data_IF_516483924160
#
_entry.id   IF_516483924160
#
_cell.length_a   1.000
_cell.length_b   1.000
_cell.length_c   1.000
_cell.angle_alpha   90.00
_cell.angle_beta   90.00
_cell.angle_gamma   90.00
#
_symmetry.space_group_name_H-M   'P 1'
#
loop_
_entity.id
_entity.type
_entity.pdbx_description
1 polymer ?
#
# COMPACT_ATOMS: atom_id res chain seq x y z
N UNK A 1 -13.66 23.81 6.21
CA UNK A 1 -13.65 23.04 5.09
C UNK A 1 -14.78 22.29 4.42
N UNK A 2 -15.07 22.70 3.16
CA UNK A 2 -16.34 22.57 2.48
C UNK A 2 -16.79 21.50 2.63
N UNK A 3 -18.39 21.11 1.74
CA UNK A 3 -18.61 19.88 2.32
C UNK A 3 -18.81 19.01 0.85
N UNK A 4 -17.80 19.58 -0.07
CA UNK A 4 -17.65 18.82 -1.67
C UNK A 4 -16.16 18.20 -1.34
N UNK A 5 -14.87 18.92 -0.36
CA UNK A 5 -13.95 18.46 -0.24
C UNK A 5 -14.09 17.22 0.48
N UNK A 6 -14.86 17.08 1.34
CA UNK A 6 -14.97 15.74 2.33
C UNK A 6 -15.64 14.48 1.53
N UNK A 7 -16.91 15.22 0.34
CA UNK A 7 -17.23 14.34 -0.18
C UNK A 7 -16.28 13.76 -0.89
N UNK A 8 -15.22 14.90 -1.90
CA UNK A 8 -14.74 13.89 -3.13
C UNK A 8 -13.60 13.36 -2.44
N UNK A 9 -12.80 13.43 -1.28
CA UNK A 9 -12.32 12.50 -0.51
C UNK A 9 -12.92 11.57 -0.05
N UNK A 10 -13.92 11.21 0.78
CA UNK A 10 -15.07 9.80 0.47
C UNK A 10 -15.01 9.17 -0.91
N UNK A 11 -15.07 9.99 -1.75
CA UNK A 11 -15.28 8.93 -2.88
C UNK A 11 -14.16 8.41 -3.52
N UNK A 12 -12.89 9.52 -3.44
CA UNK A 12 -11.39 9.31 -3.44
C UNK A 12 -11.18 7.48 -2.51
N UNK A 13 -11.01 7.30 -1.88
CA UNK A 13 -10.77 6.50 -0.49
C UNK A 13 -12.11 5.10 -0.95
N UNK A 14 -13.07 5.19 -1.20
CA UNK A 14 -14.33 4.42 -1.74
C UNK A 14 -13.51 3.86 -3.13
N UNK A 15 -13.78 4.86 -4.06
CA UNK A 15 -12.75 4.28 -5.68
C UNK A 15 -11.36 3.71 -5.57
N UNK A 16 -10.90 4.00 -4.46
CA UNK A 16 -9.19 3.01 -4.60
C UNK A 16 -9.74 1.92 -3.95
N UNK A 17 -10.46 1.86 -2.97
CA UNK A 17 -10.87 0.33 -2.38
C UNK A 17 -11.63 -0.48 -3.13
N UNK A 18 -12.87 0.49 -3.78
CA UNK A 18 -13.05 -0.53 -4.61
C UNK A 18 -12.28 -1.21 -6.13
N UNK A 19 -11.42 -0.07 -6.64
CA UNK A 19 -10.54 -0.70 -7.55
C UNK A 19 -9.40 -1.95 -6.99
N UNK A 20 -9.28 -1.55 -6.03
CA UNK A 20 -7.43 -2.26 -5.69
C UNK A 20 -8.19 -3.71 -5.75
N UNK A 21 -9.26 -4.63 -5.63
CA UNK A 21 -9.50 -6.00 -5.89
C UNK A 21 -9.84 -5.95 -7.50
N UNK A 22 -9.90 -5.13 -8.55
CA UNK A 22 -10.25 -5.11 -9.91
C UNK A 22 -8.75 -5.21 -10.40
N UNK A 23 -8.18 -4.52 -9.86
CA UNK A 23 -6.66 -4.05 -10.58
C UNK A 23 -5.58 -5.63 -10.00
N UNK A 24 -5.75 -6.23 -8.92
CA UNK A 24 -5.60 -7.51 -8.73
C UNK A 24 -5.97 -8.67 -9.55
N UNK A 25 -6.93 -8.43 -9.98
CA UNK A 25 -8.13 -9.52 -10.95
C UNK A 25 -7.25 -9.19 -12.28
N UNK A 26 -7.10 -8.12 -12.49
CA UNK A 26 -6.16 -7.71 -14.25
C UNK A 26 -4.80 -8.15 -13.87
N UNK A 27 -4.20 -7.71 -12.85
CA UNK A 27 -3.02 -8.89 -12.71
C UNK A 27 -2.67 -9.84 -13.07
N UNK A 28 -3.93 -10.40 -12.51
CA UNK A 28 -3.58 -11.91 -12.83
C UNK A 28 -4.09 -12.85 -13.93
N UNK A 29 -4.77 -11.58 -14.85
CA UNK A 29 -5.05 -11.86 -16.20
C UNK A 29 -4.04 -11.76 -17.03
N UNK A 30 -2.96 -10.67 -17.21
CA UNK A 30 -1.63 -10.69 -17.35
C UNK A 30 -0.58 -11.69 -17.63
N UNK A 31 -1.11 -11.81 -16.17
CA UNK A 31 -0.11 -13.79 -15.83
C UNK A 31 -0.48 -14.54 -16.38
N UNK A 32 -1.50 -14.76 -16.40
CA UNK A 32 -2.36 -15.98 -17.28
C UNK A 32 -1.93 -15.84 -18.67
N UNK A 33 -1.99 -14.60 -19.24
CA UNK A 33 -2.04 -14.78 -20.72
C UNK A 33 -0.05 -14.60 -21.44
N UNK A 34 0.41 -14.08 -19.87
CA UNK A 34 1.98 -14.07 -20.64
C UNK A 34 2.33 -15.56 -19.92
N UNK A 35 1.73 -16.62 -19.61
CA UNK A 35 1.78 -17.86 -19.21
C UNK A 35 1.20 -18.83 -20.16
N UNK A 36 0.68 -18.60 -21.53
CA UNK A 36 -0.15 -18.74 -22.52
C UNK A 36 -0.97 -19.91 -21.84
N UNK A 37 -1.54 -19.07 -20.94
CA UNK A 37 -3.03 -19.93 -20.38
C UNK A 37 -4.17 -19.31 -20.23
N UNK A 38 -5.13 -19.27 -20.36
CA UNK A 38 -6.62 -18.79 -20.36
C UNK A 38 -6.68 -18.31 -19.31
N UNK A 39 -7.04 -16.94 -18.81
CA UNK A 39 -7.33 -15.90 -17.89
C UNK A 39 -8.60 -16.20 -17.45
N UNK A 40 -8.53 -15.75 -15.90
CA UNK A 40 -9.43 -16.07 -15.10
C UNK A 40 -10.41 -14.81 -15.20
N UNK A 41 -11.49 -14.83 -15.10
CA UNK A 41 -12.54 -13.27 -15.07
C UNK A 41 -11.76 -12.42 -14.49
N UNK A 42 -12.19 -11.26 -14.77
CA UNK A 42 -11.84 -9.56 -13.96
C UNK A 42 -12.69 -9.30 -12.72
N UNK A 43 -13.60 -10.59 -12.55
CA UNK A 43 -14.81 -9.93 -11.06
C UNK A 43 -14.41 -10.94 -10.30
N UNK A 44 -13.46 -11.92 -10.27
CA UNK A 44 -13.18 -13.08 -9.59
C UNK A 44 -12.40 -12.60 -8.31
N UNK A 45 -12.00 -11.49 -8.27
CA UNK A 45 -11.31 -11.36 -6.62
C UNK A 45 -12.79 -10.92 -6.25
N UNK A 46 -13.66 -9.99 -6.79
CA UNK A 46 -14.92 -9.54 -5.73
C UNK A 46 -15.64 -10.86 -5.33
N UNK A 47 -15.68 -11.39 -6.59
CA UNK A 47 -16.77 -13.08 -6.18
C UNK A 47 -15.62 -13.47 -5.20
N UNK A 48 -14.76 -14.31 -4.92
CA UNK A 48 -14.12 -14.79 -3.73
C UNK A 48 -13.68 -13.85 -2.74
N UNK A 49 -13.91 -12.46 -2.51
CA UNK A 49 -14.59 -11.58 -0.90
C UNK A 49 -15.47 -11.75 -0.74
N UNK A 50 -16.72 -12.16 -1.52
CA UNK A 50 -17.61 -12.01 -1.34
C UNK A 50 -17.93 -13.77 -0.54
N UNK A 51 -17.57 -14.76 -0.80
CA UNK A 51 -17.50 -15.91 -0.62
C UNK A 51 -16.76 -15.73 0.85
N UNK A 52 -15.75 -15.39 1.16
CA UNK A 52 -15.00 -15.73 2.28
C UNK A 52 -15.62 -14.84 3.48
N UNK A 53 -16.28 -13.43 2.98
CA UNK A 53 -17.24 -12.84 4.27
C UNK A 53 -18.90 -13.57 4.17
N UNK A 54 -18.80 -14.76 3.70
CA UNK A 54 -20.02 -15.27 4.16
C UNK A 54 -19.56 -16.68 4.50
N UNK A 55 -18.06 -16.81 4.92
CA UNK A 55 -17.76 -17.95 5.37
C UNK A 55 -17.46 -17.97 6.92
N UNK A 56 -17.65 -18.90 7.94
CA UNK A 56 -17.49 -19.06 8.86
C UNK A 56 -16.04 -18.35 9.48
N UNK A 57 -15.25 -18.06 10.09
CA UNK A 57 -14.13 -17.23 11.11
C UNK A 57 -13.67 -18.41 12.00
N UNK A 58 -12.98 -19.56 11.53
CA UNK A 58 -11.90 -20.23 12.29
C UNK A 58 -10.69 -19.84 12.65
N UNK A 59 -10.51 -19.63 14.18
CA UNK A 59 -9.61 -18.46 14.84
C UNK A 59 -9.24 -19.92 16.08
N UNK A 60 -8.04 -19.90 15.73
CA UNK A 60 -7.15 -20.90 16.77
C UNK A 60 -7.28 -20.97 18.66
N UNK A 61 -7.59 -21.39 19.09
CA UNK A 61 -7.71 -21.24 20.28
C UNK A 61 -6.82 -20.69 21.54
N UNK A 62 -5.33 -20.73 20.65
CA UNK A 62 -4.40 -19.88 21.47
C UNK A 62 -4.41 -18.54 21.25
N UNK A 63 -5.12 -18.03 19.99
CA UNK A 63 -4.73 -16.50 19.40
C UNK A 63 -5.34 -15.62 20.48
N UNK A 64 -4.59 -14.31 20.86
CA UNK A 64 -5.16 -13.58 21.54
C UNK A 64 -6.72 -12.65 20.52
N UNK A 65 -6.63 -11.45 21.24
CA UNK A 65 -7.76 -10.78 20.71
C UNK A 65 -6.82 -9.74 19.91
N UNK A 66 -5.69 -9.19 20.06
CA UNK A 66 -4.53 -8.95 18.90
C UNK A 66 -5.15 -9.52 17.56
N UNK A 67 -4.80 -10.51 17.66
CA UNK A 67 -4.98 -11.48 15.90
C UNK A 67 -6.65 -10.90 15.37
N UNK A 68 -7.61 -10.77 16.29
CA UNK A 68 -8.48 -10.63 15.81
C UNK A 68 -8.82 -9.35 15.31
N UNK A 69 -7.77 -8.00 15.76
CA UNK A 69 -7.96 -6.37 15.30
C UNK A 69 -6.97 -6.41 14.40
N UNK A 70 -5.93 -7.69 14.30
CA UNK A 70 -4.80 -6.95 12.78
C UNK A 70 -5.66 -6.95 11.58
N UNK A 71 -6.27 -7.38 11.21
CA UNK A 71 -7.13 -7.55 9.64
C UNK A 71 -7.65 -5.95 9.92
N UNK A 72 -8.49 -5.38 11.04
CA UNK A 72 -8.53 -4.15 11.05
C UNK A 72 -8.00 -3.28 11.23
N UNK A 73 -6.60 -3.29 11.65
CA UNK A 73 -5.52 -2.01 12.01
C UNK A 73 -5.24 -2.12 10.67
N UNK A 74 -4.68 -3.36 9.81
CA UNK A 74 -4.01 -3.12 8.41
C UNK A 74 -4.99 -2.83 7.40
N UNK A 75 -6.20 -2.83 7.62
CA UNK A 75 -6.86 -2.36 6.40
C UNK A 75 -7.43 -0.49 6.33
N UNK A 76 -7.29 -0.51 8.01
CA UNK A 76 -7.77 0.79 8.49
C UNK A 76 -6.21 1.82 7.95
N UNK A 77 -5.30 1.16 8.19
CA UNK A 77 -3.92 1.69 7.51
C UNK A 77 -3.85 1.77 6.17
N UNK A 78 -4.27 1.07 5.55
CA UNK A 78 -4.42 1.17 3.91
C UNK A 78 -5.19 2.67 3.38
N UNK A 79 -6.42 2.12 4.04
CA UNK A 79 -7.50 3.25 4.07
C UNK A 79 -6.86 4.97 4.11
N UNK A 80 -6.12 4.71 5.26
CA UNK A 80 -5.78 6.51 5.80
C UNK A 80 -4.38 6.48 4.64
N UNK A 81 -3.80 5.37 4.10
CA UNK A 81 -2.94 6.00 2.74
C UNK A 81 -3.49 6.38 1.83
N UNK A 82 -4.68 5.41 1.55
CA UNK A 82 -5.11 5.60 0.37
C UNK A 82 -6.21 7.26 0.07
N UNK A 83 -6.23 7.94 1.35
CA UNK A 83 -7.00 8.99 1.61
C UNK A 83 -5.73 9.99 1.88
N UNK A 84 -4.49 9.98 2.57
CA UNK A 84 -3.59 10.97 2.29
C UNK A 84 -2.67 10.94 0.39
N UNK A 85 -2.49 10.14 0.12
CA UNK A 85 -2.20 10.33 -1.30
C UNK A 85 -3.13 11.11 -2.49
N UNK A 86 -2.72 11.81 -2.54
CA UNK A 86 -3.80 13.04 -3.72
C UNK A 86 -3.87 12.34 -5.04
N UNK A 87 -4.82 11.72 -4.84
CA UNK A 87 -5.61 10.60 -6.56
C UNK A 87 -6.59 11.50 -7.57
N UNK A 88 -6.92 12.35 -6.72
CA UNK A 88 -8.15 13.06 -7.66
C UNK A 88 -8.09 14.31 -7.32
N UNK A 89 -7.49 14.96 -6.26
CA UNK A 89 -7.39 16.60 -6.13
C UNK A 89 -6.55 16.42 -5.41
N UNK A 90 -5.17 17.66 -5.55
CA UNK A 90 -4.23 18.19 -4.30
C UNK A 90 -4.53 18.71 -3.54
N UNK A 91 -5.66 19.68 -3.57
CA UNK A 91 -6.82 20.32 -2.35
C UNK A 91 -8.21 19.62 -1.66
N UNK A 92 -7.29 18.63 -1.07
CA UNK A 92 -8.13 17.45 -0.47
C UNK A 92 -7.56 17.79 1.53
N UNK A 93 -8.74 17.62 2.39
CA UNK A 93 -8.50 18.09 3.90
C UNK A 93 -6.96 16.91 4.17
N UNK A 94 -7.18 15.73 4.08
CA UNK A 94 -6.18 15.30 4.27
C UNK A 94 -4.55 15.62 4.16
N UNK A 95 -4.96 16.30 3.00
CA UNK A 95 -3.89 16.69 1.75
C UNK A 95 -2.96 17.57 3.19
N UNK A 96 -3.53 18.21 4.13
CA UNK A 96 -2.38 18.94 4.99
C UNK A 96 -1.64 18.29 6.06
N UNK A 97 -2.50 16.76 6.10
CA UNK A 97 -1.65 15.86 7.00
C UNK A 97 -0.90 14.91 5.52
N UNK A 98 -0.73 15.10 5.19
CA UNK A 98 -0.18 14.56 3.77
C UNK A 98 1.19 14.63 3.67
N UNK A 99 2.08 14.13 4.76
CA UNK A 99 3.84 14.15 4.47
C UNK A 99 4.17 12.57 3.98
N UNK A 100 5.32 12.86 3.57
CA UNK A 100 5.79 12.01 2.89
C UNK A 100 6.33 10.57 4.05
N UNK A 101 6.81 11.38 4.78
CA UNK A 101 7.23 10.24 6.12
C UNK A 101 6.17 10.04 7.11
N UNK A 102 5.18 10.60 7.25
CA UNK A 102 3.73 9.93 7.92
C UNK A 102 3.09 8.35 7.04
N UNK A 103 3.26 8.74 5.32
CA UNK A 103 3.30 7.54 4.67
C UNK A 103 3.77 6.29 5.16
N UNK A 104 5.00 6.41 5.37
CA UNK A 104 5.97 5.64 5.24
C UNK A 104 6.03 5.03 6.84
N UNK A 105 6.16 5.65 7.96
CA UNK A 105 5.47 5.63 8.86
C UNK A 105 4.24 4.55 9.06
N UNK A 106 3.56 4.98 8.71
CA UNK A 106 1.95 4.21 8.21
C UNK A 106 2.05 2.90 7.99
N UNK A 107 3.02 2.67 6.36
CA UNK A 107 3.08 1.46 6.47
C UNK A 107 4.36 0.47 7.04
N UNK A 108 5.39 1.40 7.73
CA UNK A 108 5.74 0.31 8.89
C UNK A 108 4.85 -0.35 9.80
N UNK A 109 3.91 0.89 10.07
CA UNK A 109 2.62 0.42 11.25
C UNK A 109 1.88 -1.14 10.96
N UNK A 110 1.95 -0.67 9.80
CA UNK A 110 0.62 -1.91 8.94
C UNK A 110 1.61 -3.33 9.26
N UNK A 111 2.88 -3.01 8.85
CA UNK A 111 3.49 -4.19 8.91
C UNK A 111 4.00 -4.75 10.20
N UNK A 112 4.04 -3.87 11.14
CA UNK A 112 4.34 -4.71 12.47
C UNK A 112 3.02 -4.99 12.85
N UNK A 113 1.79 -4.50 12.62
CA UNK A 113 1.06 -5.52 13.10
C UNK A 113 0.97 -6.58 12.48
N UNK A 114 1.66 -6.97 11.30
CA UNK A 114 1.15 -8.34 10.27
C UNK A 114 1.87 -8.90 11.34
N UNK A 115 3.36 -8.47 11.24
CA UNK A 115 4.57 -9.41 12.03
C UNK A 115 4.06 -9.77 13.19
N UNK A 116 3.32 -9.64 14.33
CA UNK A 116 2.51 -9.34 15.38
C UNK A 116 1.53 -10.45 15.22
N UNK A 117 0.47 -10.24 14.26
CA UNK A 117 -0.42 -11.05 14.10
C UNK A 117 0.04 -12.90 13.73
N UNK A 118 1.38 -12.77 12.58
CA UNK A 118 1.78 -13.93 12.56
C UNK A 118 1.97 -14.75 13.61
N UNK A 119 2.92 -14.03 14.81
CA UNK A 119 3.56 -14.99 15.61
C UNK A 119 2.48 -14.78 16.95
N UNK A 120 1.27 -14.45 16.93
CA UNK A 120 0.37 -14.59 18.14
C UNK A 120 -0.35 -16.14 18.41
N UNK A 121 -0.78 -16.11 17.49
CA UNK A 121 -1.18 -17.73 17.33
C UNK A 121 -0.35 -18.70 17.58
N UNK A 122 1.07 -18.89 17.66
CA UNK A 122 2.02 -19.30 18.32
C UNK A 122 2.99 -20.54 17.81
N UNK A 123 2.68 -20.26 16.80
CA UNK A 123 3.07 -21.72 15.73
C UNK A 123 4.78 -21.16 15.12
N UNK A 124 5.04 -22.49 14.98
CA UNK A 124 6.64 -22.12 14.59
C UNK A 124 6.95 -21.47 12.88
N UNK A 125 5.62 -21.77 12.00
CA UNK A 125 5.33 -21.50 10.82
C UNK A 125 5.34 -20.16 10.78
N UNK A 126 4.35 -19.58 11.51
CA UNK A 126 4.38 -17.90 11.59
C UNK A 126 4.84 -17.10 12.20
N UNK A 127 5.94 -16.98 13.15
CA UNK A 127 7.15 -16.95 13.66
C UNK A 127 8.22 -16.68 12.20
N UNK A 128 8.66 -18.32 11.81
CA UNK A 128 9.17 -18.35 10.42
C UNK A 128 9.16 -17.22 9.46
N UNK A 129 7.65 -17.07 9.02
CA UNK A 129 7.12 -16.11 8.08
C UNK A 129 7.58 -14.86 8.60
N UNK A 130 7.15 -14.19 10.20
CA UNK A 130 6.97 -12.92 9.96
C UNK A 130 8.49 -12.45 9.98
N UNK A 131 9.71 -13.45 10.40
CA UNK A 131 10.94 -12.82 10.49
C UNK A 131 11.88 -12.65 8.98
N UNK A 132 10.99 -13.27 8.36
CA UNK A 132 10.98 -13.20 7.06
C UNK A 132 10.64 -11.86 6.11
N UNK A 133 9.58 -11.75 6.28
CA UNK A 133 8.83 -10.40 5.86
C UNK A 133 9.31 -9.18 6.61
N UNK A 134 9.43 -8.74 8.29
CA UNK A 134 10.07 -8.24 8.82
C UNK A 134 12.13 -8.06 8.18
N UNK A 135 12.70 -9.20 7.49
CA UNK A 135 14.51 -8.94 7.32
C UNK A 135 13.68 -8.27 6.11
N UNK A 136 12.88 -8.81 5.09
CA UNK A 136 12.73 -7.50 3.89
C UNK A 136 12.33 -5.83 4.32
N UNK A 137 11.26 -6.21 4.88
CA UNK A 137 10.60 -4.80 5.46
C UNK A 137 12.05 -3.61 5.40
N UNK A 138 12.57 -4.35 6.89
CA UNK A 138 14.11 -3.50 7.35
C UNK A 138 14.75 -3.12 6.19
N UNK A 139 15.02 -4.01 4.99
CA UNK A 139 15.91 -3.12 4.32
C UNK A 139 14.94 -1.87 3.00
N UNK A 140 13.82 -2.40 3.12
CA UNK A 140 13.15 -1.75 2.13
C UNK A 140 12.70 -0.60 2.23
N UNK A 141 12.48 -0.29 3.67
CA UNK A 141 11.60 0.74 4.13
C UNK A 141 13.35 2.50 4.32
N UNK A 142 14.67 1.61 4.67
CA UNK A 142 15.49 3.05 4.27
C UNK A 142 15.22 3.17 2.99
N UNK A 143 15.07 2.55 1.66
CA UNK A 143 15.28 3.01 0.42
C UNK A 143 14.36 3.55 0.08
N UNK A 144 13.15 3.40 0.84
CA UNK A 144 11.75 3.81 0.55
C UNK A 144 11.90 5.56 1.06
N UNK A 145 12.43 5.62 2.17
CA UNK A 145 12.95 7.13 2.76
C UNK A 145 14.10 7.60 1.72
N UNK A 146 14.76 7.25 1.25
CA UNK A 146 15.60 7.54 0.20
C UNK A 146 15.15 8.23 -0.97
N UNK A 147 14.32 7.05 -1.70
CA UNK A 147 13.47 7.33 -2.47
C UNK A 147 12.90 9.17 -2.65
N UNK A 148 12.39 9.11 -1.14
CA UNK A 148 11.16 10.06 -0.99
C UNK A 148 12.22 11.47 -1.30
N UNK A 149 13.10 11.16 -0.02
CA UNK A 149 14.15 12.33 -0.08
C UNK A 149 14.58 13.49 -0.65
N UNK A 150 15.13 11.96 -1.77
CA UNK A 150 15.21 13.02 -3.27
C UNK A 150 14.31 13.68 -3.88
N UNK A 151 13.51 13.64 -3.98
CA UNK A 151 12.01 13.76 -4.11
C UNK A 151 11.67 15.25 -3.83
N UNK A 152 11.66 14.93 -2.18
CA UNK A 152 11.52 16.13 -1.07
C UNK A 152 12.51 16.70 -1.86
N UNK A 153 13.81 16.81 -1.79
CA UNK A 153 15.15 18.21 -1.90
C UNK A 153 15.15 18.23 -3.05
N UNK A 154 14.48 18.23 -4.27
CA UNK A 154 14.10 18.39 -5.40
C UNK A 154 12.76 19.51 -5.41
N UNK A 155 11.91 19.46 -4.90
CA UNK A 155 10.40 19.82 -4.30
C UNK A 155 10.51 21.15 -3.25
N UNK A 156 11.76 21.04 -2.77
CA UNK A 156 11.74 21.81 -1.13
C UNK A 156 11.22 21.67 0.09
N UNK A 157 9.62 20.40 -0.09
CA UNK A 157 9.00 20.11 0.98
C UNK A 157 8.90 18.40 0.76
N UNK A 158 8.63 17.67 2.22
CA UNK A 158 7.96 16.41 2.34
C UNK A 158 6.90 16.25 2.10
N UNK A 159 5.91 17.25 1.93
CA UNK A 159 4.04 17.74 1.70
C UNK A 159 4.24 17.04 0.77
N UNK A 160 3.39 15.59 0.41
CA UNK A 160 3.41 14.87 -0.92
C UNK A 160 2.09 15.87 -1.98
N UNK A 161 1.08 17.01 -1.71
CA UNK A 161 0.86 17.79 -2.32
C UNK A 161 1.22 18.54 -3.21
N UNK A 162 2.41 19.08 -2.29
CA UNK A 162 3.47 20.43 -2.52
C UNK A 162 4.46 19.82 -3.80
N UNK A 163 4.88 18.35 -3.88
CA UNK A 163 5.36 17.35 -4.39
C UNK A 163 4.66 17.69 -5.80
N UNK A 164 3.64 17.12 -5.44
CA UNK A 164 2.99 17.06 -6.99
C UNK A 164 2.60 18.23 -7.96
N UNK A 165 2.67 19.31 -7.01
CA UNK A 165 2.14 20.89 -7.76
C UNK A 165 3.53 21.68 -8.30
N UNK A 166 4.85 21.22 -7.56
CA UNK A 166 5.82 21.49 -7.75
C UNK A 166 6.47 20.84 -8.82
N UNK A 167 6.52 19.63 -9.26
CA UNK A 167 6.76 18.73 -10.51
C UNK A 167 6.14 19.33 -11.41
N UNK A 168 4.36 19.15 -11.09
CA UNK A 168 3.63 19.83 -12.60
C UNK A 168 4.50 20.94 -12.86
N UNK A 169 4.84 21.85 -12.13
CA UNK A 169 4.96 23.38 -12.56
C UNK A 169 6.36 23.70 -13.33
N UNK A 170 7.20 22.55 -13.21
CA UNK A 170 8.51 22.50 -13.48
C UNK A 170 8.90 21.95 -14.70
N UNK A 171 7.37 21.43 -15.51
CA UNK A 171 7.16 20.82 -17.09
C UNK A 171 8.12 19.53 -17.36
N UNK A 172 7.52 19.12 -17.84
CA UNK A 172 8.38 17.55 -18.24
C UNK A 172 10.08 17.25 -18.25
N UNK A 173 10.85 17.57 -17.55
CA UNK A 173 12.24 17.80 -17.31
C UNK A 173 12.72 16.34 -16.89
N UNK A 174 13.25 15.62 -17.73
CA UNK A 174 14.10 14.32 -17.48
C UNK A 174 15.41 14.47 -16.91
N UNK A 175 15.11 14.40 -15.73
CA UNK A 175 16.06 14.73 -14.07
C UNK A 175 16.66 13.21 -14.30
N UNK A 176 17.74 12.72 -14.44
CA UNK A 176 18.58 11.50 -14.22
C UNK A 176 18.22 11.36 -12.74
N UNK A 177 18.42 12.06 -11.53
CA UNK A 177 17.60 11.61 -10.69
C UNK A 177 16.17 11.18 -10.05
N UNK A 178 15.69 11.77 -10.38
CA UNK A 178 14.09 11.25 -11.03
C UNK A 178 14.28 9.56 -10.87
N UNK A 179 14.94 9.47 -12.26
CA UNK A 179 14.96 7.98 -13.04
C UNK A 179 15.36 7.22 -12.35
N UNK A 180 16.50 7.60 -11.41
CA UNK A 180 17.05 6.56 -10.17
C UNK A 180 16.22 6.17 -9.05
N UNK A 181 15.58 7.29 -8.92
CA UNK A 181 14.33 7.04 -7.59
C UNK A 181 13.52 6.40 -8.46
N UNK A 182 12.62 6.99 -9.66
CA UNK A 182 11.74 5.90 -9.94
C UNK A 182 11.89 4.09 -9.99
N UNK A 183 13.31 4.16 -10.47
CA UNK A 183 13.86 2.51 -10.74
C UNK A 183 14.09 1.86 -9.45
N UNK A 184 14.33 2.69 -8.13
CA UNK A 184 14.46 2.34 -6.98
C UNK A 184 13.29 2.25 -6.30
N UNK A 185 12.53 3.03 -6.15
CA UNK A 185 10.77 3.18 -6.40
C UNK A 185 10.36 1.58 -6.84
N UNK A 186 10.25 1.12 -7.93
CA UNK A 186 9.97 0.19 -8.44
C UNK A 186 10.56 -1.10 -7.64
N UNK A 187 11.94 -0.93 -7.32
CA UNK A 187 12.48 -2.34 -6.95
C UNK A 187 11.89 -2.09 -5.15
N UNK A 188 11.47 -1.12 -4.61
CA UNK A 188 10.96 -1.55 -2.88
C UNK A 188 9.21 -1.70 -3.42
N UNK A 189 8.51 -1.33 -4.35
CA UNK A 189 7.24 -1.59 -4.32
C UNK A 189 7.23 -2.96 -5.02
N UNK A 190 8.13 -3.84 -5.52
CA UNK A 190 7.95 -5.15 -5.34
C UNK A 190 8.74 -5.78 -4.03
N UNK A 191 9.32 -5.46 -3.51
CA UNK A 191 9.19 -6.15 -2.10
C UNK A 191 8.93 -5.92 -0.97
N UNK A 192 7.97 -4.47 -0.97
CA UNK A 192 6.53 -3.90 -0.17
C UNK A 192 5.68 -4.67 -0.32
N UNK A 193 5.40 -5.07 -1.32
CA UNK A 193 3.87 -6.00 -2.42
C UNK A 193 4.25 -7.22 -2.04
N UNK A 194 5.33 -8.26 -1.34
CA UNK A 194 5.58 -9.60 -1.51
C UNK A 194 5.90 -9.81 -2.65
N UNK A 195 6.42 -9.48 -4.08
CA UNK A 195 5.78 -9.53 -5.74
C UNK A 195 7.48 -10.26 -5.91
N UNK A 196 7.09 -11.38 -7.01
CA UNK A 196 8.31 -11.63 -7.62
C UNK A 196 9.52 -10.95 -7.93
N UNK A 197 10.19 -10.33 -7.95
CA UNK A 197 11.21 -11.47 -7.70
C UNK A 197 11.34 -12.04 -6.04
N UNK A 198 10.86 -11.02 -5.32
CA UNK A 198 11.04 -11.13 -3.85
C UNK A 198 9.87 -11.71 -3.10
N UNK A 199 9.88 -12.56 -2.53
CA UNK A 199 8.79 -13.67 -1.73
C UNK A 199 9.30 -14.64 -1.03
#
# INVERSE_FOLDING_TARGET
MTLSALLTQAAAVVTAAALAPLLVGWVNQCRAWLQNRTAPPLLLPYRTLRKLLHKDAVLAESASPLFRAVPYVVFGCMLVAAGIIPSLGTDLPAGRAADAIALVGLFATARMFMALGAMDVGTAFGSLGARREMLIGFLAEPALLMVLFNVALISGSTAVPVIVDRLVAQGFAVNPSLAFAALAFVMVLLAENARLPID
#
